data_IF_180940709126
#
_entry.id   IF_180940709126
#
_cell.length_a   1.000
_cell.length_b   1.000
_cell.length_c   1.000
_cell.angle_alpha   90.00
_cell.angle_beta   90.00
_cell.angle_gamma   90.00
#
_symmetry.space_group_name_H-M   'P 1'
#
loop_
_entity.id
_entity.type
_entity.pdbx_description
1 polymer ?
#
# COMPACT_ATOMS: atom_id res chain seq x y z
N UNK A 1 -16.86 -16.56 -13.20
CA UNK A 1 -16.63 -16.32 -11.82
C UNK A 1 -15.84 -14.71 -11.75
N UNK A 2 -16.55 -13.74 -12.22
CA UNK A 2 -16.95 -12.84 -11.54
C UNK A 2 -16.28 -12.10 -10.33
N UNK A 3 -15.32 -10.81 -10.45
CA UNK A 3 -16.79 -9.42 -10.49
C UNK A 3 -15.91 -8.67 -11.72
N UNK A 4 -17.11 -8.09 -12.47
CA UNK A 4 -17.00 -6.68 -12.63
C UNK A 4 -17.93 -5.69 -11.57
N UNK A 5 -17.04 -4.95 -10.82
CA UNK A 5 -17.41 -4.11 -9.87
C UNK A 5 -18.54 -3.01 -10.47
N UNK A 6 -19.43 -2.85 -10.55
CA UNK A 6 -20.14 -1.85 -11.00
C UNK A 6 -19.83 -0.29 -10.46
N UNK A 7 -20.14 0.83 -10.89
CA UNK A 7 -19.66 2.27 -10.88
C UNK A 7 -20.02 2.38 -9.29
N UNK A 8 -20.03 2.26 -8.31
CA UNK A 8 -20.17 2.64 -6.97
C UNK A 8 -19.33 3.78 -7.22
N UNK A 9 -19.85 4.96 -6.58
CA UNK A 9 -19.36 6.44 -6.29
C UNK A 9 -18.08 6.45 -5.98
N UNK A 10 -17.13 7.50 -6.92
CA UNK A 10 -15.34 7.79 -7.28
C UNK A 10 -15.08 7.67 -5.80
N UNK A 11 -14.32 6.37 -5.88
CA UNK A 11 -13.32 5.96 -4.60
C UNK A 11 -12.59 6.97 -3.84
N UNK A 12 -13.14 7.23 -2.55
CA UNK A 12 -12.47 8.22 -1.65
C UNK A 12 -11.36 8.28 -1.09
N UNK A 13 -10.25 8.92 -0.78
CA UNK A 13 -9.06 8.47 0.04
C UNK A 13 -9.67 9.16 1.41
N UNK A 14 -9.89 7.74 2.20
CA UNK A 14 -10.30 8.39 4.21
C UNK A 14 -9.19 7.90 4.61
N UNK A 15 -9.35 8.50 5.52
CA UNK A 15 -7.92 7.84 6.83
C UNK A 15 -7.81 6.17 6.70
N UNK A 16 -9.14 5.52 7.06
CA UNK A 16 -8.89 4.01 7.13
C UNK A 16 -8.34 3.53 6.13
N UNK A 17 -8.78 4.13 4.80
CA UNK A 17 -8.24 3.44 3.55
C UNK A 17 -6.22 4.13 3.75
N UNK A 18 -5.73 5.03 4.32
CA UNK A 18 -4.79 5.45 4.05
C UNK A 18 -4.07 5.03 5.13
N UNK A 19 -4.42 4.20 6.24
CA UNK A 19 -3.70 3.08 7.29
C UNK A 19 -3.53 1.90 6.24
N UNK A 20 -5.11 1.73 6.12
CA UNK A 20 -4.62 -0.08 5.65
C UNK A 20 -3.67 0.34 4.38
N UNK A 21 -3.89 0.84 3.40
CA UNK A 21 -2.80 1.43 2.62
C UNK A 21 -0.91 1.43 2.93
N UNK A 22 -0.90 2.11 4.53
CA UNK A 22 0.40 2.29 4.77
C UNK A 22 0.23 1.14 5.12
N UNK A 23 -0.22 0.34 6.14
CA UNK A 23 -0.03 -1.09 7.04
C UNK A 23 0.46 -2.39 5.83
N UNK A 24 -0.63 -2.48 4.39
CA UNK A 24 -0.16 -3.58 3.92
C UNK A 24 1.28 -2.96 2.69
N UNK A 25 2.07 -1.93 2.14
CA UNK A 25 3.22 -1.09 1.93
C UNK A 25 4.35 -1.71 2.90
N UNK A 26 4.31 -1.47 4.12
CA UNK A 26 5.15 -1.95 5.02
C UNK A 26 5.44 -3.78 4.95
N UNK A 27 4.08 -4.25 5.05
CA UNK A 27 4.24 -5.75 4.61
C UNK A 27 4.42 -6.29 3.32
N UNK A 28 4.23 -5.69 2.70
CA UNK A 28 4.57 -6.06 1.07
C UNK A 28 5.62 -5.25 0.06
N UNK A 29 6.14 -3.93 0.65
CA UNK A 29 6.85 -3.34 -0.08
C UNK A 29 6.25 -2.62 -1.26
N UNK A 30 4.95 -3.29 -1.89
CA UNK A 30 4.22 -3.15 -2.94
C UNK A 30 3.25 -2.11 -2.94
N UNK A 31 3.77 -0.75 -3.98
CA UNK A 31 2.40 0.48 -4.05
C UNK A 31 1.20 -0.29 -4.68
N UNK A 32 1.21 -1.38 -5.59
CA UNK A 32 0.18 -1.44 -6.43
C UNK A 32 -0.51 -2.67 -5.44
N UNK A 33 0.09 -3.40 -4.47
CA UNK A 33 -0.70 -4.37 -3.87
C UNK A 33 -1.47 -3.61 -2.63
N UNK A 34 -0.92 -2.54 -1.99
CA UNK A 34 -1.23 -2.04 -1.04
C UNK A 34 -2.32 -1.03 -1.75
N UNK A 35 -2.38 -0.72 -2.42
CA UNK A 35 -3.59 0.48 -3.37
C UNK A 35 -4.58 -0.76 -3.29
N UNK A 36 -4.72 -1.47 -4.25
CA UNK A 36 -5.94 -2.63 -4.48
C UNK A 36 -6.13 -3.37 -3.12
N UNK A 37 -5.82 -3.36 -2.08
CA UNK A 37 -5.84 -4.03 -0.44
C UNK A 37 -6.52 -2.45 -0.26
N UNK A 38 -6.58 -1.47 -0.17
CA UNK A 38 -6.62 -0.24 -0.19
C UNK A 38 -8.28 0.06 -0.83
N UNK A 39 -8.50 -1.05 -1.58
CA UNK A 39 -9.61 -0.22 -2.86
C UNK A 39 -9.42 0.46 -3.76
N UNK A 40 -8.24 1.00 -3.69
CA UNK A 40 -7.65 2.05 -4.41
C UNK A 40 -6.75 1.83 -6.32
N UNK A 41 -6.14 2.21 -6.97
CA UNK A 41 -5.67 2.26 -8.04
C UNK A 41 -4.52 3.26 -7.02
N UNK A 42 -2.90 2.38 -8.02
CA UNK A 42 -1.54 2.72 -7.45
C UNK A 42 -1.16 4.35 -7.99
N UNK A 43 -1.82 4.89 -9.54
CA UNK A 43 -1.74 6.22 -9.98
C UNK A 43 -2.53 7.19 -8.85
N UNK A 44 -3.88 6.40 -8.42
CA UNK A 44 -4.27 7.29 -7.42
C UNK A 44 -3.66 7.48 -5.69
N UNK A 45 -2.91 6.15 -5.71
CA UNK A 45 -1.78 6.32 -4.80
C UNK A 45 -1.10 7.82 -4.62
N UNK A 46 0.00 7.58 -5.75
CA UNK A 46 1.14 8.89 -5.95
C UNK A 46 0.43 10.01 -5.88
N UNK A 47 -1.27 10.38 -6.65
CA UNK A 47 -1.87 10.91 -6.78
C UNK A 47 -1.86 12.10 -4.66
N UNK A 48 -2.18 11.25 -4.23
CA UNK A 48 -2.59 11.49 -3.42
C UNK A 48 -1.44 11.88 -1.98
N UNK A 49 -0.34 11.14 -2.75
CA UNK A 49 1.05 11.24 -1.79
C UNK A 49 1.56 12.44 -2.54
N UNK A 50 1.36 12.82 -3.91
CA UNK A 50 2.03 14.43 -4.22
C UNK A 50 1.11 15.73 -3.49
N UNK A 51 -0.17 15.33 -3.02
CA UNK A 51 -0.86 15.87 -2.59
C UNK A 51 -0.79 16.54 -1.17
N UNK A 52 -0.21 15.27 0.25
CA UNK A 52 0.42 14.98 0.71
C UNK A 52 1.52 15.64 1.14
N UNK A 53 2.48 15.94 -0.07
CA UNK A 53 3.96 15.78 0.33
C UNK A 53 4.01 16.48 1.82
N UNK A 54 5.40 15.94 2.43
CA UNK A 54 5.79 16.75 3.60
C UNK A 54 4.86 17.00 5.33
N UNK A 55 3.67 16.05 4.33
CA UNK A 55 2.81 15.55 5.83
C UNK A 55 3.16 14.06 6.38
N UNK A 56 2.50 13.82 7.96
CA UNK A 56 3.19 12.40 8.35
C UNK A 56 2.86 11.61 7.04
N UNK A 57 1.80 11.42 6.10
CA UNK A 57 1.03 10.94 5.58
C UNK A 57 2.65 10.12 4.30
N UNK A 58 2.97 10.80 3.83
CA UNK A 58 4.08 11.21 2.79
C UNK A 58 5.66 10.22 3.93
N UNK A 59 5.70 11.24 4.69
CA UNK A 59 7.02 10.13 5.61
C UNK A 59 6.55 8.84 5.91
N UNK A 60 5.10 8.78 6.33
CA UNK A 60 5.11 7.43 6.99
C UNK A 60 5.08 6.22 5.48
N UNK A 61 4.84 7.02 4.12
CA UNK A 61 5.15 6.04 2.84
C UNK A 61 6.28 5.68 2.98
N UNK A 62 7.37 6.65 3.05
CA UNK A 62 8.71 6.20 2.91
C UNK A 62 9.18 5.34 4.09
N UNK A 63 8.88 5.56 5.41
CA UNK A 63 9.20 4.56 6.56
C UNK A 63 8.84 3.44 6.14
N UNK A 64 7.70 3.25 5.84
CA UNK A 64 6.90 1.86 5.41
C UNK A 64 7.69 1.35 4.16
N UNK A 65 8.39 1.87 3.43
CA UNK A 65 9.22 1.22 2.18
C UNK A 65 10.75 1.49 2.86
N UNK A 66 11.20 1.82 3.65
CA UNK A 66 12.66 1.81 4.70
C UNK A 66 12.32 0.96 5.33
N UNK A 67 11.74 0.57 5.71
CA UNK A 67 11.61 -0.41 7.14
C UNK A 67 11.49 -1.91 6.48
N UNK A 68 10.49 -1.74 5.49
CA UNK A 68 10.57 -2.98 4.55
C UNK A 68 11.70 -3.79 3.96
N UNK A 69 12.59 -2.94 3.40
CA UNK A 69 13.60 -2.97 2.95
C UNK A 69 14.77 -3.19 3.82
N UNK A 70 14.72 -2.60 4.71
CA UNK A 70 15.68 -3.49 6.24
C UNK A 70 15.21 -4.43 6.84
N UNK A 71 14.45 -4.92 6.59
CA UNK A 71 13.24 -6.48 7.27
C UNK A 71 13.18 -7.65 6.32
N UNK A 72 14.10 -7.09 4.90
CA UNK A 72 14.53 -7.93 4.05
C UNK A 72 15.76 -8.09 4.29
N UNK A 73 16.80 -7.11 4.53
CA UNK A 73 18.06 -7.40 5.23
C UNK A 73 18.45 -7.76 6.32
N UNK A 74 17.31 -8.16 7.30
CA UNK A 74 17.36 -8.50 8.54
C UNK A 74 18.13 -9.82 8.47
N UNK A 75 18.68 -10.80 8.64
CA UNK A 75 19.14 -12.34 8.73
C UNK A 75 18.01 -13.15 9.04
N UNK A 76 17.72 -12.42 10.38
CA UNK A 76 16.19 -12.92 11.78
C UNK A 76 14.98 -12.60 10.62
N UNK A 77 15.28 -11.28 10.26
CA UNK A 77 13.77 -11.26 9.46
C UNK A 77 13.36 -11.79 8.46
N UNK A 78 14.22 -12.05 7.72
CA UNK A 78 14.62 -11.90 6.15
C UNK A 78 13.78 -13.59 5.56
N UNK A 79 13.28 -14.37 6.59
CA UNK A 79 12.72 -15.49 7.05
C UNK A 79 10.88 -15.13 6.23
N UNK A 80 10.88 -14.31 6.68
CA UNK A 80 8.86 -13.25 6.33
C UNK A 80 8.39 -13.43 4.94
N UNK A 81 8.64 -14.57 4.79
CA UNK A 81 8.05 -14.72 3.34
C UNK A 81 6.65 -14.00 2.85
N UNK A 82 6.72 -12.96 2.17
CA UNK A 82 5.94 -12.49 1.80
C UNK A 82 4.55 -12.90 1.03
N UNK A 83 3.35 -12.33 1.66
CA UNK A 83 1.97 -13.27 0.78
C UNK A 83 2.45 -13.34 -0.56
N UNK A 84 2.44 -14.30 -1.30
CA UNK A 84 2.51 -14.37 -2.96
C UNK A 84 1.21 -14.05 -3.27
N UNK A 85 1.69 -12.85 -4.59
CA UNK A 85 0.52 -12.55 -4.95
C UNK A 85 -0.09 -13.68 -5.58
N UNK A 86 -1.44 -13.01 -5.31
CA UNK A 86 -3.08 -13.96 -6.09
C UNK A 86 -2.81 -13.54 -7.34
N UNK A 87 -2.49 -14.15 -8.03
CA UNK A 87 -2.55 -14.08 -9.48
C UNK A 87 -4.31 -14.20 -9.46
N UNK A 88 -4.77 -13.19 -10.25
CA UNK A 88 -5.95 -13.63 -10.65
C UNK A 88 -6.00 -13.10 -12.39
#
# INVERSE_FOLDING_TARGET
MEQQASPSAPARWTPVRQRLFLTTLFECGSVVQAARTAGMSASSAHRLRRRLAGTPFDHDWSRALELHAHALADPIAGHRRPPAPARR
#
